data_IF_469771927036
#
_entry.id   IF_469771927036
#
_cell.length_a   1.000
_cell.length_b   1.000
_cell.length_c   1.000
_cell.angle_alpha   90.00
_cell.angle_beta   90.00
_cell.angle_gamma   90.00
#
_symmetry.space_group_name_H-M   'P 1'
#
loop_
_entity.id
_entity.type
_entity.pdbx_description
1 polymer ?
#
# COMPACT_ATOMS: atom_id res chain seq x y z
N UNK A 1 -15.24 -5.07 -1.20
CA UNK A 1 -16.73 -4.36 -0.29
C UNK A 1 -17.11 -3.19 -0.32
N UNK A 2 -16.34 -1.98 0.20
CA UNK A 2 -16.02 -0.83 0.39
C UNK A 2 -16.20 -0.25 -1.45
N UNK A 3 -15.13 -0.78 -1.90
CA UNK A 3 -15.36 -0.09 -3.65
C UNK A 3 -16.47 -0.64 -4.45
N UNK A 4 -17.22 -1.57 -4.12
CA UNK A 4 -17.97 -2.12 -4.63
C UNK A 4 -19.46 -0.93 -4.60
N UNK A 5 -19.70 -1.07 -3.10
CA UNK A 5 -20.61 0.12 -2.74
C UNK A 5 -20.43 1.68 -2.57
N UNK A 6 -19.48 2.12 -3.34
CA UNK A 6 -18.55 2.97 -3.44
C UNK A 6 -19.42 3.60 -4.83
N UNK A 7 -18.93 2.50 -5.96
CA UNK A 7 -19.44 2.85 -7.50
C UNK A 7 -20.89 2.63 -7.15
N UNK A 8 -21.61 1.40 -6.59
CA UNK A 8 -22.78 1.40 -6.62
C UNK A 8 -23.72 2.56 -6.40
N UNK A 9 -22.76 3.36 -5.53
CA UNK A 9 -23.30 4.72 -4.50
C UNK A 9 -23.79 5.85 -5.67
N UNK A 10 -22.71 5.55 -6.71
CA UNK A 10 -22.21 6.45 -8.15
C UNK A 10 -21.21 7.50 -7.85
N UNK A 11 -20.10 7.31 -6.66
CA UNK A 11 -18.73 8.05 -6.42
C UNK A 11 -18.08 7.25 -7.54
N UNK A 12 -17.42 8.42 -8.22
CA UNK A 12 -16.18 8.45 -8.84
C UNK A 12 -14.42 8.05 -8.61
N UNK A 13 -14.40 8.52 -7.40
CA UNK A 13 -13.24 8.86 -6.89
C UNK A 13 -13.58 8.36 -5.32
N UNK A 14 -12.22 7.86 -5.01
CA UNK A 14 -11.97 7.24 -3.28
C UNK A 14 -10.69 7.26 -3.14
N UNK A 15 -10.38 7.79 -2.11
CA UNK A 15 -9.15 7.80 -1.53
C UNK A 15 -9.35 6.84 -0.54
N UNK A 16 -8.15 5.95 -0.30
CA UNK A 16 -7.99 4.51 0.49
C UNK A 16 -6.61 5.16 1.37
N UNK A 17 -7.01 4.74 2.72
CA UNK A 17 -6.02 4.89 3.62
C UNK A 17 -6.05 4.11 4.49
N UNK A 18 -4.73 3.08 4.51
CA UNK A 18 -4.50 2.42 5.32
C UNK A 18 -3.01 1.80 5.77
N UNK A 19 -3.19 0.96 7.04
CA UNK A 19 -1.89 0.33 7.40
C UNK A 19 -1.40 -0.90 6.54
N UNK A 20 -0.33 -0.73 6.33
CA UNK A 20 0.28 -1.71 5.59
C UNK A 20 0.08 -3.12 5.99
N UNK A 21 -0.04 -3.92 7.53
CA UNK A 21 -0.54 -4.97 7.73
C UNK A 21 -1.90 -5.59 6.97
N UNK A 22 -2.22 -4.38 6.74
CA UNK A 22 -3.65 -4.92 5.62
C UNK A 22 -3.29 -4.78 3.75
N UNK A 23 -2.96 -3.74 3.30
CA UNK A 23 -2.27 -3.34 2.75
C UNK A 23 -1.44 -3.94 1.78
N UNK A 24 -0.39 -4.53 2.52
CA UNK A 24 0.08 -5.38 1.87
C UNK A 24 -0.35 -6.77 1.26
N UNK A 25 -1.45 -7.74 2.03
CA UNK A 25 -2.01 -8.52 1.38
C UNK A 25 -3.08 -7.95 -0.07
N UNK A 26 -2.98 -6.79 -0.18
CA UNK A 26 -3.61 -6.09 -1.31
C UNK A 26 -2.50 -6.61 -2.32
N UNK A 27 -1.54 -6.30 -1.80
CA UNK A 27 -0.35 -6.12 -3.37
C UNK A 27 0.09 -7.76 -3.60
N UNK A 28 -0.47 -8.70 -3.36
CA UNK A 28 -0.41 -10.01 -3.31
C UNK A 28 -1.78 -10.55 -4.02
N UNK A 29 -3.18 -9.43 -4.44
CA UNK A 29 -4.15 -9.95 -4.35
C UNK A 29 -4.78 -10.40 -4.00
N UNK A 30 -4.78 -10.15 -2.45
CA UNK A 30 -5.52 -10.50 -1.58
C UNK A 30 -6.68 -9.80 -1.04
N UNK A 31 -7.79 -9.77 -1.93
CA UNK A 31 -8.47 -8.63 -1.19
C UNK A 31 -9.70 -8.36 -0.21
N UNK A 32 -9.61 -9.56 0.11
CA UNK A 32 -10.55 -9.67 2.10
C UNK A 32 -8.55 -9.82 2.76
N UNK A 33 -8.56 -8.61 3.54
CA UNK A 33 -7.64 -8.53 4.27
C UNK A 33 -7.42 -9.33 5.52
N UNK A 34 -8.36 -9.63 6.29
CA UNK A 34 -8.91 -10.35 7.66
C UNK A 34 -7.84 -11.35 7.47
N UNK A 35 -7.12 -11.22 8.58
CA UNK A 35 -6.02 -12.29 9.22
C UNK A 35 -6.22 -13.63 9.53
N UNK A 36 -7.72 -14.04 9.87
CA UNK A 36 -7.91 -15.51 9.51
C UNK A 36 -8.15 -15.62 8.10
N UNK A 37 -8.36 -15.14 7.06
CA UNK A 37 -8.65 -15.89 5.58
C UNK A 37 -7.21 -15.96 4.95
N UNK A 38 -6.37 -15.12 5.30
CA UNK A 38 -4.97 -15.51 4.96
C UNK A 38 -3.73 -14.52 5.66
N UNK A 39 -2.59 -15.28 5.83
CA UNK A 39 -1.51 -14.28 6.68
C UNK A 39 -0.26 -14.65 5.40
N UNK A 40 0.06 -14.15 4.73
CA UNK A 40 1.13 -13.78 3.97
C UNK A 40 1.87 -12.75 4.06
N UNK A 41 2.01 -11.66 4.55
CA UNK A 41 2.28 -10.43 5.00
C UNK A 41 4.42 -10.47 4.89
N UNK A 42 4.84 -11.20 5.57
CA UNK A 42 6.43 -11.43 5.55
C UNK A 42 6.77 -11.88 4.07
N UNK A 43 5.97 -13.25 3.29
CA UNK A 43 6.45 -13.73 2.33
C UNK A 43 6.11 -12.90 1.04
N UNK A 44 5.37 -12.08 1.19
CA UNK A 44 4.81 -10.88 0.37
C UNK A 44 5.83 -9.57 0.03
N UNK A 45 6.33 -8.76 1.46
CA UNK A 45 7.66 -8.07 1.73
C UNK A 45 8.84 -8.99 1.14
N UNK A 46 8.76 -10.13 1.41
CA UNK A 46 10.52 -10.65 1.23
C UNK A 46 10.30 -10.74 -0.74
N UNK A 47 9.37 -11.39 -0.89
CA UNK A 47 8.91 -11.08 -2.56
C UNK A 47 9.11 -9.84 -2.91
N UNK A 48 8.86 -9.03 -3.01
CA UNK A 48 9.06 -7.90 -3.10
C UNK A 48 10.50 -6.89 -3.03
N UNK A 49 11.07 -7.77 -2.16
CA UNK A 49 12.64 -7.02 -1.19
C UNK A 49 13.15 -7.92 -2.48
N UNK A 50 13.08 -8.90 -3.14
CA UNK A 50 13.73 -9.96 -3.62
C UNK A 50 13.97 -8.80 -5.52
N UNK A 51 12.54 -8.81 -5.13
CA UNK A 51 12.43 -8.16 -6.48
C UNK A 51 12.75 -6.80 -6.80
N UNK A 52 13.22 -6.07 -5.59
CA UNK A 52 13.77 -4.16 -6.11
C UNK A 52 15.77 -4.61 -5.51
N UNK A 53 15.86 -6.23 -5.56
CA UNK A 53 17.11 -6.27 -6.10
C UNK A 53 17.93 -6.09 -4.30
N UNK A 54 17.00 -5.93 -3.32
CA UNK A 54 17.71 -6.20 -1.49
C UNK A 54 19.03 -7.11 -1.09
N UNK A 55 19.65 -6.64 -0.59
CA UNK A 55 20.85 -7.63 -0.52
C UNK A 55 20.49 -9.26 0.35
N UNK A 56 21.17 -10.40 0.19
CA UNK A 56 20.83 -11.09 0.64
C UNK A 56 20.43 -11.66 2.34
N UNK A 57 21.60 -10.80 2.81
CA UNK A 57 21.60 -10.52 4.50
C UNK A 57 19.83 -10.03 4.80
N UNK A 58 19.56 -8.82 4.70
CA UNK A 58 18.00 -8.46 4.58
C UNK A 58 17.00 -9.03 4.51
N UNK A 59 17.26 -9.62 3.06
CA UNK A 59 16.25 -10.44 2.64
C UNK A 59 15.80 -11.74 3.88
N UNK A 60 16.94 -12.26 4.40
CA UNK A 60 16.76 -13.16 5.30
C UNK A 60 16.48 -12.56 6.63
N UNK A 61 16.73 -11.35 6.74
CA UNK A 61 15.83 -10.63 8.44
C UNK A 61 14.43 -10.54 7.83
N UNK A 62 14.44 -10.18 6.93
CA UNK A 62 12.83 -9.76 6.58
C UNK A 62 11.83 -11.40 6.48
N UNK A 63 12.34 -12.08 6.28
CA UNK A 63 12.05 -13.89 6.46
C UNK A 63 11.49 -14.34 7.55
N UNK A 64 13.00 -13.73 8.58
CA UNK A 64 12.65 -14.30 9.73
C UNK A 64 11.95 -13.19 10.61
N UNK A 65 11.70 -12.03 10.44
CA UNK A 65 10.47 -11.36 10.96
C UNK A 65 9.45 -11.88 11.37
N UNK A 66 8.63 -11.73 12.57
CA UNK A 66 7.55 -12.06 12.81
C UNK A 66 6.40 -10.85 12.68
N UNK A 67 6.50 -9.69 12.44
CA UNK A 67 6.15 -8.86 12.09
C UNK A 67 6.27 -8.13 11.26
N UNK A 68 4.98 -7.41 10.63
CA UNK A 68 5.40 -6.27 9.53
C UNK A 68 6.47 -4.77 9.89
N UNK A 69 6.38 -4.68 11.00
CA UNK A 69 7.18 -3.74 12.12
C UNK A 69 8.69 -4.01 11.57
N UNK A 70 8.94 -5.22 12.03
CA UNK A 70 10.16 -5.69 12.16
C UNK A 70 10.93 -5.99 10.78
N UNK A 71 10.05 -6.68 10.01
CA UNK A 71 10.71 -6.49 8.32
C UNK A 71 10.96 -4.96 7.51
N UNK A 72 10.08 -4.07 8.12
CA UNK A 72 10.10 -2.63 7.80
C UNK A 72 11.46 -2.28 8.26
N UNK A 73 12.24 -2.55 9.61
CA UNK A 73 13.15 -1.86 9.81
C UNK A 73 14.39 -2.65 9.26
N UNK A 74 14.34 -3.94 8.60
CA UNK A 74 15.04 -4.64 8.03
C UNK A 74 15.35 -4.13 6.50
N UNK A 75 14.18 -3.63 5.96
CA UNK A 75 14.19 -3.12 4.74
C UNK A 75 15.03 -1.63 4.64
N UNK A 76 15.02 -0.83 5.78
CA UNK A 76 15.09 0.68 6.24
C UNK A 76 16.97 0.33 6.42
N UNK A 77 17.08 -0.65 7.03
CA UNK A 77 18.62 -1.26 7.10
C UNK A 77 19.28 -1.10 6.14
N UNK A 78 18.53 -1.90 4.89
CA UNK A 78 19.11 -1.81 3.57
C UNK A 78 19.37 -0.87 2.62
N UNK A 79 18.87 0.44 3.42
CA UNK A 79 18.65 1.28 2.59
C UNK A 79 17.56 1.29 1.36
N UNK A 80 16.70 0.40 0.95
CA UNK A 80 15.43 0.22 0.04
C UNK A 80 13.99 0.26 0.48
N UNK A 81 13.89 0.70 1.68
CA UNK A 81 12.62 0.44 2.76
C UNK A 81 11.51 1.37 1.40
N UNK A 82 11.84 2.46 0.63
CA UNK A 82 10.98 3.34 -0.02
C UNK A 82 10.59 2.64 -1.23
N UNK A 83 11.67 2.41 -2.17
CA UNK A 83 11.94 1.60 -3.02
C UNK A 83 11.09 0.43 -3.61
N UNK A 84 11.01 -0.43 -2.53
CA UNK A 84 9.99 -1.82 -1.74
C UNK A 84 8.88 -1.23 -1.59
N UNK A 85 8.42 0.02 -1.07
CA UNK A 85 6.94 0.35 -0.92
C UNK A 85 6.82 1.12 -1.79
N UNK A 86 7.02 1.51 -2.84
CA UNK A 86 6.71 1.88 -3.84
C UNK A 86 6.30 1.02 -4.87
N UNK A 87 6.82 -0.29 -4.83
CA UNK A 87 6.80 -1.36 -5.96
C UNK A 87 5.48 -1.99 -4.55
N UNK A 88 5.25 -2.00 -3.84
CA UNK A 88 4.07 -3.05 -3.68
C UNK A 88 2.81 -1.78 -3.47
N UNK A 89 2.99 -0.64 -3.36
CA UNK A 89 1.79 0.46 -3.89
C UNK A 89 1.33 0.11 -5.52
N UNK A 90 2.18 -0.01 -6.54
CA UNK A 90 2.23 0.03 -7.75
C UNK A 90 1.21 -1.57 -7.95
N UNK A 91 1.70 -2.66 -7.39
CA UNK A 91 0.78 -3.83 -6.80
C UNK A 91 -0.19 -3.63 -6.43
N UNK A 92 -0.60 -2.50 -5.48
CA UNK A 92 -1.67 -2.08 -4.87
C UNK A 92 -2.64 -1.70 -5.99
N UNK A 93 -2.26 -0.44 -6.26
CA UNK A 93 -3.11 -0.09 -7.15
C UNK A 93 -3.57 -0.48 -8.52
N UNK A 94 -2.67 -1.72 -9.32
CA UNK A 94 -2.98 -2.94 -10.24
C UNK A 94 -4.18 -3.41 -9.52
N UNK A 95 -4.46 -4.15 -8.09
CA UNK A 95 -5.30 -4.71 -7.92
C UNK A 95 -6.53 -4.01 -7.47
N UNK A 96 -6.32 -3.15 -7.15
CA UNK A 96 -7.48 -1.81 -6.97
C UNK A 96 -8.44 -1.42 -7.93
N UNK A 97 -7.86 -1.22 -9.16
CA UNK A 97 -7.64 -0.39 -10.45
C UNK A 97 -8.86 -1.58 -10.93
N UNK A 98 -8.28 -3.46 -10.61
CA UNK A 98 -8.91 -4.33 -11.53
C UNK A 98 -10.91 -4.87 -10.50
N UNK A 99 -10.39 -4.16 -9.44
CA UNK A 99 -11.53 -4.43 -8.43
C UNK A 99 -12.81 -3.66 -8.98
N UNK A 100 -12.17 -1.70 -9.14
CA UNK A 100 -13.04 -0.94 -9.36
C UNK A 100 -13.82 -1.48 -10.85
N UNK A 101 -12.95 -2.03 -12.11
CA UNK A 101 -13.74 -2.40 -13.06
C UNK A 101 -13.70 -0.80 -13.86
N UNK A 102 -13.29 0.01 -13.64
CA UNK A 102 -13.21 1.22 -14.54
C UNK A 102 -14.55 2.39 -14.11
N UNK A 103 -15.08 1.62 -12.36
CA UNK A 103 -16.29 2.74 -12.55
C UNK A 103 -16.04 3.39 -11.75
N UNK A 104 -14.56 4.21 -10.96
CA UNK A 104 -14.30 4.18 -9.64
C UNK A 104 -13.03 4.42 -9.66
N UNK A 105 -11.87 5.74 -9.95
CA UNK A 105 -10.81 5.67 -9.57
C UNK A 105 -10.79 5.70 -8.30
N UNK A 106 -9.45 4.77 -7.94
CA UNK A 106 -8.66 4.71 -6.27
C UNK A 106 -7.72 5.23 -6.01
N UNK A 107 -7.33 6.13 -5.42
CA UNK A 107 -5.77 6.64 -4.61
C UNK A 107 -5.58 6.20 -3.53
N UNK A 108 -4.40 5.19 -3.28
CA UNK A 108 -4.28 5.15 -1.75
C UNK A 108 -2.68 5.72 -0.59
N UNK A 109 -2.77 5.49 0.55
CA UNK A 109 -2.00 5.68 1.05
C UNK A 109 -2.02 4.68 1.87
N UNK A 110 -0.50 4.40 1.96
CA UNK A 110 0.05 3.19 3.15
C UNK A 110 0.79 4.04 3.86
N UNK A 111 0.63 3.38 5.33
CA UNK A 111 1.68 3.85 6.11
C UNK A 111 2.03 2.94 7.31
N UNK A 112 2.63 3.02 8.31
CA UNK A 112 2.78 2.41 9.36
C UNK A 112 3.11 3.02 10.95
N UNK A 113 3.29 2.18 11.74
CA UNK A 113 2.75 3.01 13.57
C UNK A 113 4.52 3.96 13.92
N UNK A 114 5.11 2.69 12.95
CA UNK A 114 6.45 3.49 13.74
C UNK A 114 7.47 4.15 12.34
N UNK A 115 6.59 3.97 10.85
CA UNK A 115 7.66 5.01 9.75
C UNK A 115 6.83 5.77 9.47
N UNK A 116 5.56 5.84 9.35
CA UNK A 116 4.50 6.73 9.43
C UNK A 116 4.57 6.40 7.80
N UNK A 117 3.99 7.50 6.94
CA UNK A 117 4.02 7.42 5.76
C UNK A 117 4.28 6.59 4.88
N UNK A 118 4.22 5.46 4.23
CA UNK A 118 5.56 4.57 3.14
C UNK A 118 5.57 4.94 2.01
N UNK A 119 4.04 4.69 1.03
CA UNK A 119 3.83 5.32 -0.05
C UNK A 119 2.54 6.02 -0.09
N UNK A 120 2.18 6.13 -1.61
CA UNK A 120 0.93 6.46 -1.68
C UNK A 120 0.69 6.64 -3.70
N UNK A 121 -0.39 6.85 -4.16
CA UNK A 121 -0.59 6.44 -5.64
C UNK A 121 -0.15 7.79 -6.07
N UNK A 122 0.42 7.41 -7.30
CA UNK A 122 0.67 8.73 -8.10
C UNK A 122 -0.41 9.76 -8.36
N UNK A 123 -1.73 9.52 -7.80
CA UNK A 123 -2.75 10.43 -8.58
C UNK A 123 -3.14 11.23 -6.29
N UNK A 124 -2.69 10.24 -5.42
CA UNK A 124 -3.11 10.60 -4.10
C UNK A 124 -2.17 12.20 -3.74
N UNK A 125 -1.32 12.38 -4.43
CA UNK A 125 -0.62 13.82 -4.42
C UNK A 125 -1.33 14.77 -4.93
N UNK A 126 -1.82 14.07 -6.34
CA UNK A 126 -2.61 15.74 -6.82
C UNK A 126 -3.78 15.81 -5.70
N UNK A 127 -4.55 14.84 -5.55
CA UNK A 127 -5.83 15.24 -4.40
C UNK A 127 -4.81 16.41 -3.36
N UNK A 128 -4.32 15.97 -2.49
CA UNK A 128 -3.65 16.83 -1.60
C UNK A 128 -3.64 18.24 -1.94
N UNK A 129 -2.50 18.56 -3.62
CA UNK A 129 -2.69 19.89 -3.92
C UNK A 129 -4.00 20.39 -4.04
N UNK A 130 -5.07 19.88 -4.71
CA UNK A 130 -6.21 20.48 -5.14
C UNK A 130 -6.82 20.56 -4.08
N UNK A 131 -6.97 19.83 -2.76
CA UNK A 131 -7.55 19.85 -1.78
C UNK A 131 -7.06 21.40 -1.11
N UNK A 132 -5.78 21.69 -0.69
CA UNK A 132 -5.19 22.71 -0.59
C UNK A 132 -5.17 24.25 -1.61
N UNK A 133 -5.43 24.02 -2.25
CA UNK A 133 -5.62 24.93 -3.36
C UNK A 133 -7.50 25.62 -3.29
N UNK A 134 -8.35 24.82 -2.91
CA UNK A 134 -9.35 24.75 -2.85
C UNK A 134 -9.68 25.81 -1.38
N UNK A 135 -9.07 25.06 0.14
CA UNK A 135 -8.81 26.01 1.26
C UNK A 135 -7.92 27.55 0.72
N UNK A 136 -6.83 27.04 0.26
CA UNK A 136 -6.54 28.51 0.07
C UNK A 136 -7.81 29.74 -0.91
N UNK A 137 -8.92 29.21 -1.59
CA UNK A 137 -9.38 29.89 -2.38
C UNK A 137 -10.68 30.45 -1.45
N UNK A 138 -10.97 29.95 -0.75
CA UNK A 138 -11.97 30.21 0.87
C UNK A 138 -11.76 31.19 1.30
N UNK A 139 -10.49 31.37 1.41
CA UNK A 139 -10.11 32.45 2.50
C UNK A 139 -9.87 33.98 1.37
#
# INVERSE_FOLDING_TARGET
ETIDMAADMGFKRMLLTGHIGKLIKVAGGIMNTHSREADCRIELLTAFAFKCGVAPEYIKSIMDSLTTEEALAALKESGRLYEVMDYAMERICVYLDKRAKGRLEIDCIMYSNEFGELAKSRKAEKWFTLLAQEQAQQI
#
